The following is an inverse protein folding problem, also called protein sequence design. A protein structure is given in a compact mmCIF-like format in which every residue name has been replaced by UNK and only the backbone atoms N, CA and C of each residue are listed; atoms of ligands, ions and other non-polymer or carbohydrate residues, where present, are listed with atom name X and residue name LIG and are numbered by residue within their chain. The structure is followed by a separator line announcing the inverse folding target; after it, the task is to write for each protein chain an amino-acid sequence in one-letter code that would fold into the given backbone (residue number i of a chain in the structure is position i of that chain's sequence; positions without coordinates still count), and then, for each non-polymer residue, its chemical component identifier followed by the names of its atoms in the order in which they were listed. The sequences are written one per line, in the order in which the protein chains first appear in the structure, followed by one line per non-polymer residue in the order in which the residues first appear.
data_IF_128277608440
#
_entry.id   IF_128277608440
#
_cell.length_a   1.000
_cell.length_b   1.000
_cell.length_c   1.000
_cell.angle_alpha   90.00
_cell.angle_beta   90.00
_cell.angle_gamma   90.00
#
_symmetry.space_group_name_H-M   'P 1'
#
loop_
_entity.id
_entity.type
_entity.pdbx_description
1 polymer ?
#
# COMPACT_ATOMS: atom_id res chain seq x y z
N UNK A 1 -11.89 8.92 -4.56
CA UNK A 1 -12.33 7.89 -6.01
C UNK A 1 -11.96 8.60 -7.42
N UNK A 2 -12.74 9.79 -7.90
CA UNK A 2 -12.44 10.04 -9.65
C UNK A 2 -10.65 10.32 -9.23
N UNK A 3 -10.11 11.57 -8.51
CA UNK A 3 -8.86 11.68 -8.32
C UNK A 3 -7.75 10.75 -8.81
N UNK A 4 -8.02 9.43 -8.08
CA UNK A 4 -7.01 8.33 -7.88
C UNK A 4 -7.40 7.56 -9.06
N UNK A 5 -8.51 7.23 -9.45
CA UNK A 5 -9.19 6.66 -10.95
C UNK A 5 -8.29 7.17 -12.15
N UNK A 6 -8.18 8.61 -12.18
CA UNK A 6 -7.25 9.35 -13.24
C UNK A 6 -6.07 9.12 -13.22
N UNK A 7 -5.44 8.96 -12.18
CA UNK A 7 -3.63 9.03 -11.85
C UNK A 7 -3.66 7.36 -12.20
N UNK A 8 -4.77 6.35 -12.00
CA UNK A 8 -4.17 4.83 -12.55
C UNK A 8 -4.29 5.22 -13.97
N UNK A 9 -5.33 5.90 -14.37
CA UNK A 9 -5.65 5.56 -16.26
C UNK A 9 -4.34 6.41 -16.87
N UNK A 10 -4.03 7.46 -16.07
CA UNK A 10 -2.88 8.05 -16.58
C UNK A 10 -1.41 7.00 -16.41
N UNK A 11 -1.52 6.73 -15.73
CA UNK A 11 -0.36 5.62 -15.29
C UNK A 11 -0.54 4.47 -16.26
N UNK A 12 -1.72 4.08 -16.39
CA UNK A 12 -1.70 2.91 -17.62
C UNK A 12 -1.23 3.14 -19.09
N UNK A 13 -2.09 4.72 -19.12
CA UNK A 13 -1.03 5.13 -20.68
C UNK A 13 -0.15 5.31 -20.82
N UNK A 14 1.10 6.15 -20.17
CA UNK A 14 2.25 5.63 -19.83
C UNK A 14 3.27 4.08 -19.96
N UNK A 15 2.05 3.53 -19.01
CA UNK A 15 2.83 2.13 -18.85
C UNK A 15 2.62 1.25 -20.35
N UNK A 16 1.39 1.36 -20.83
CA UNK A 16 1.21 0.75 -21.83
C UNK A 16 2.23 0.63 -23.18
N UNK A 17 3.01 1.46 -22.91
CA UNK A 17 3.77 1.20 -24.22
C UNK A 17 5.02 0.01 -23.91
N UNK A 18 5.16 -0.31 -22.62
CA UNK A 18 6.01 -1.51 -22.23
C UNK A 18 5.73 -2.74 -22.30
N UNK A 19 5.88 -3.19 -23.54
CA UNK A 19 5.69 -4.72 -24.01
C UNK A 19 6.94 -5.60 -24.04
N UNK A 20 7.51 -5.96 -23.05
CA UNK A 20 8.61 -7.11 -23.09
C UNK A 20 8.33 -7.95 -23.67
N UNK A 21 9.02 -8.16 -25.11
CA UNK A 21 8.88 -9.39 -25.36
C UNK A 21 9.80 -10.60 -25.15
N UNK A 22 10.57 -10.31 -24.68
CA UNK A 22 11.70 -11.60 -23.89
C UNK A 22 10.86 -11.79 -22.19
N UNK A 23 10.64 -13.58 -21.72
CA UNK A 23 9.59 -13.83 -21.05
C UNK A 23 10.28 -13.73 -19.30
N UNK A 24 12.08 -13.38 -19.51
CA UNK A 24 12.43 -12.73 -18.35
C UNK A 24 12.50 -11.26 -17.85
N UNK A 25 12.63 -10.24 -18.78
CA UNK A 25 12.30 -9.17 -18.97
C UNK A 25 10.79 -8.96 -18.26
N UNK A 26 9.99 -9.72 -18.37
CA UNK A 26 8.62 -9.38 -18.16
C UNK A 26 8.59 -10.12 -16.59
N UNK A 27 8.79 -11.16 -16.17
CA UNK A 27 9.20 -11.06 -14.66
C UNK A 27 10.26 -10.35 -14.09
N UNK A 28 10.76 -9.64 -14.66
CA UNK A 28 11.71 -8.63 -13.55
C UNK A 28 11.02 -7.20 -14.09
N UNK A 29 10.39 -6.75 -14.51
CA UNK A 29 9.46 -5.97 -14.29
C UNK A 29 8.07 -5.76 -13.85
N UNK A 30 7.37 -7.31 -13.64
CA UNK A 30 6.29 -7.38 -13.07
C UNK A 30 6.87 -7.30 -11.35
N UNK A 31 8.28 -8.37 -11.08
CA UNK A 31 9.03 -7.84 -9.81
C UNK A 31 9.04 -6.23 -9.32
N UNK A 32 9.35 -5.58 -9.72
CA UNK A 32 10.22 -4.55 -9.62
C UNK A 32 9.11 -3.51 -9.84
N UNK A 33 7.31 -3.99 -10.02
CA UNK A 33 5.99 -3.45 -10.10
C UNK A 33 5.62 -3.74 -8.99
N UNK A 34 5.86 -5.21 -8.06
CA UNK A 34 5.32 -5.68 -7.18
C UNK A 34 6.25 -4.72 -5.38
N UNK A 35 7.45 -4.61 -5.96
CA UNK A 35 8.54 -3.40 -4.89
C UNK A 35 7.34 -2.10 -4.66
N UNK A 36 7.39 -1.69 -5.27
CA UNK A 36 6.92 -0.03 -6.16
C UNK A 36 5.33 -0.52 -5.21
N UNK A 37 4.66 -1.49 -5.74
CA UNK A 37 2.99 -1.94 -5.08
C UNK A 37 3.16 -2.06 -3.40
N UNK A 38 4.09 -2.86 -3.22
CA UNK A 38 3.96 -2.92 -1.48
C UNK A 38 4.72 -1.56 -0.94
N UNK A 39 5.60 -0.87 -1.38
CA UNK A 39 5.75 0.66 -0.47
C UNK A 39 4.83 1.68 -0.88
N UNK A 40 3.82 1.61 -1.61
CA UNK A 40 3.01 2.51 -1.65
C UNK A 40 2.00 2.12 -0.83
N UNK A 41 1.59 0.59 -0.50
CA UNK A 41 0.59 -0.24 0.31
C UNK A 41 1.17 0.33 1.93
N UNK A 42 2.56 0.50 2.55
CA UNK A 42 3.27 0.65 3.64
C UNK A 42 3.42 2.08 3.38
N UNK A 43 3.16 2.90 3.19
CA UNK A 43 2.80 4.32 3.11
C UNK A 43 1.87 4.41 3.20
N UNK A 44 0.98 4.12 2.67
CA UNK A 44 -0.88 4.66 2.77
C UNK A 44 -1.04 3.96 4.03
N UNK A 45 -0.56 2.92 4.61
CA UNK A 45 -0.59 2.76 6.30
C UNK A 45 -0.29 3.39 7.02
N UNK A 46 1.29 3.76 7.05
CA UNK A 46 1.77 4.68 7.78
C UNK A 46 0.82 5.67 7.68
N UNK A 47 0.18 6.69 6.66
CA UNK A 47 0.01 7.92 6.91
C UNK A 47 -1.44 7.59 7.48
N UNK A 48 -1.90 6.93 7.54
CA UNK A 48 -3.36 6.90 8.30
C UNK A 48 -4.61 7.37 6.91
N UNK A 49 -4.13 7.64 6.11
CA UNK A 49 -4.71 8.18 5.02
C UNK A 49 -5.64 7.22 4.52
N UNK A 50 -7.37 7.24 4.12
CA UNK A 50 -8.34 6.48 3.26
C UNK A 50 -7.86 5.19 2.57
N UNK A 51 -7.70 3.78 3.14
CA UNK A 51 -7.47 3.00 2.36
C UNK A 51 -8.10 2.75 1.44
N UNK A 52 -7.53 1.69 0.81
CA UNK A 52 -8.82 1.27 -0.66
C UNK A 52 -10.15 0.14 0.27
N UNK A 53 -10.77 0.27 -0.40
CA UNK A 53 -11.90 -0.57 0.26
C UNK A 53 -11.47 -2.09 0.23
N UNK A 54 -10.21 -2.74 -0.72
CA UNK A 54 -9.86 -3.85 -0.72
C UNK A 54 -8.81 -4.35 0.17
N UNK A 55 -8.12 -3.41 0.08
CA UNK A 55 -7.06 -3.20 1.74
C UNK A 55 -7.88 -3.30 2.69
N UNK A 56 -8.44 -2.19 2.92
CA UNK A 56 -9.16 -1.84 4.63
C UNK A 56 -9.82 -4.09 5.41
N UNK A 57 -10.47 -4.33 4.21
CA UNK A 57 -10.89 -5.79 4.29
C UNK A 57 -9.40 -6.53 5.19
N UNK A 58 -8.60 -6.71 4.36
CA UNK A 58 -7.26 -7.23 5.20
C UNK A 58 -6.68 -6.47 6.49
N UNK A 59 -6.80 -5.34 6.66
CA UNK A 59 -6.76 -4.64 7.76
C UNK A 59 -7.74 -5.02 8.90
N UNK A 60 -9.10 -4.98 8.59
CA UNK A 60 -9.78 -5.56 9.61
C UNK A 60 -9.80 -7.14 9.71
N UNK A 61 -9.61 -8.25 8.91
CA UNK A 61 -8.79 -9.36 8.99
C UNK A 61 -7.56 -9.18 9.59
N UNK A 62 -6.81 -8.75 9.75
CA UNK A 62 -5.47 -8.56 10.73
C UNK A 62 -6.08 -8.43 12.23
N UNK A 63 -6.84 -7.17 12.08
CA UNK A 63 -6.95 -7.06 13.79
C UNK A 63 -8.02 -8.11 14.24
N UNK A 64 -8.92 -8.62 13.32
CA UNK A 64 -9.44 -10.02 13.82
C UNK A 64 -8.60 -11.30 14.39
N UNK A 65 -7.95 -11.81 13.06
CA UNK A 65 -7.16 -12.37 13.34
C UNK A 65 -5.42 -12.60 14.56
N UNK A 66 -5.60 -11.02 14.98
CA UNK A 66 -4.42 -10.69 15.57
C UNK A 66 -2.97 -11.11 14.96
N UNK A 67 -3.04 -11.12 13.58
CA UNK A 67 -1.78 -11.61 12.83
C UNK A 67 -0.93 -10.04 11.92
N UNK A 68 0.22 -10.23 11.77
CA UNK A 68 1.12 -8.74 11.44
C UNK A 68 0.42 -9.30 9.52
N UNK A 69 -0.20 -7.06 9.43
CA UNK A 69 -0.30 -7.05 8.32
C UNK A 69 0.14 -7.62 7.34
N UNK A 70 1.29 -7.68 6.77
CA UNK A 70 1.81 -8.70 5.77
C UNK A 70 1.55 -9.71 5.61
N UNK A 71 1.60 -11.03 6.57
CA UNK A 71 1.05 -12.16 6.72
C UNK A 71 -0.67 -12.25 6.20
N UNK A 72 -1.25 -11.09 6.76
CA UNK A 72 -2.73 -11.33 6.24
C UNK A 72 -2.63 -11.20 4.76
N UNK A 73 -2.09 -9.81 4.34
CA UNK A 73 -2.17 -10.11 2.97
C UNK A 73 -1.43 -10.71 1.80
N UNK A 74 -0.28 -11.92 2.34
CA UNK A 74 -0.31 -12.81 1.26
C UNK A 74 -1.04 -14.03 1.16
N UNK A 75 -1.98 -14.08 2.69
CA UNK A 75 -3.33 -14.93 2.41
C UNK A 75 -4.58 -14.45 1.67
N UNK A 76 -4.50 -12.97 1.54
CA UNK A 76 -5.64 -12.49 0.67
C UNK A 76 -5.08 -12.73 -0.98
N UNK A 77 -4.25 -12.27 -1.17
CA UNK A 77 -3.62 -12.39 -2.26
C UNK A 77 -3.62 -14.01 -2.86
N UNK A 78 -3.51 -14.85 -1.95
CA UNK A 78 -3.83 -16.05 -2.68
C UNK A 78 -4.98 -16.58 -2.52
N UNK A 79 -6.16 -16.18 -1.58
CA UNK A 79 -7.47 -16.28 -1.78
C UNK A 79 -7.93 -15.70 -2.82
N UNK A 80 -7.69 -14.47 -3.76
CA UNK A 80 -8.06 -13.79 -4.81
C UNK A 80 -7.03 -14.50 -5.98
N UNK A 81 -6.46 -15.16 -5.97
CA UNK A 81 -5.55 -16.11 -7.18
C UNK A 81 -6.40 -17.49 -6.99
N UNK A 82 -6.61 -17.79 -5.96
CA UNK A 82 -7.25 -19.18 -6.02
C UNK A 82 -8.75 -18.97 -6.93
N UNK A 83 -9.25 -18.15 -6.37
CA UNK A 83 -10.53 -17.87 -6.93
C UNK A 83 -10.64 -17.29 -8.78
N UNK A 84 -9.67 -16.57 -8.97
CA UNK A 84 -9.38 -16.15 -10.18
C UNK A 84 -9.04 -17.66 -11.01
N UNK A 85 -8.76 -18.82 -11.00
CA UNK A 85 -8.12 -19.96 -11.24
C UNK A 85 -9.84 -20.13 -11.34
N UNK A 86 -10.14 -20.62 -9.77
CA UNK A 86 -11.26 -22.04 -10.04
C UNK A 86 -12.76 -20.97 -11.30
N UNK A 87 -12.52 -19.72 -11.28
CA UNK A 87 -13.19 -18.78 -12.38
C UNK A 87 -12.84 -19.33 -13.60
N UNK A 88 -11.66 -19.02 -13.97
CA UNK A 88 -11.32 -19.24 -15.19
C UNK A 88 -10.84 -20.55 -15.88
N UNK A 89 -10.91 -22.17 -14.59
CA UNK A 89 -11.21 -23.23 -15.38
C UNK A 89 -12.47 -23.75 -15.37
N UNK A 90 -13.59 -22.69 -14.47
CA UNK A 90 -15.13 -23.41 -14.65
C UNK A 90 -15.54 -22.54 -16.49
N UNK A 91 -15.07 -21.13 -16.53
CA UNK A 91 -15.60 -20.72 -17.87
C UNK A 91 -14.66 -20.70 -19.20
N UNK A 92 -13.29 -21.00 -18.87
CA UNK A 92 -12.78 -21.40 -19.92
C UNK A 92 -12.08 -22.39 -20.17
N UNK A 93 -12.24 -23.69 -19.54
CA UNK A 93 -11.75 -24.68 -19.66
C UNK A 93 -10.22 -24.89 -19.29
N UNK A 94 -9.54 -23.53 -19.32
CA UNK A 94 -8.14 -23.52 -19.19
C UNK A 94 -7.63 -22.40 -18.16
N UNK A 95 -6.08 -22.08 -18.16
CA UNK A 95 -5.65 -21.19 -16.96
C UNK A 95 -5.49 -19.86 -18.09
N UNK A 96 -6.83 -19.09 -18.98
CA UNK A 96 -6.22 -18.51 -19.68
C UNK A 96 -6.10 -17.27 -18.42
N UNK A 97 -4.82 -16.26 -18.77
CA UNK A 97 -5.06 -14.84 -17.71
C UNK A 97 -4.24 -15.14 -16.71
N UNK A 98 -4.12 -16.54 -15.93
CA UNK A 98 -3.14 -16.76 -15.04
C UNK A 98 -1.81 -16.58 -15.40
N UNK A 99 -1.12 -16.30 -15.31
CA UNK A 99 0.51 -16.79 -15.80
C UNK A 99 1.28 -16.75 -14.17
N UNK A 100 2.70 -17.82 -14.22
CA UNK A 100 3.64 -17.58 -13.23
C UNK A 100 3.65 -16.15 -12.50
N UNK A 101 3.68 -15.22 -13.26
CA UNK A 101 3.88 -14.18 -13.12
C UNK A 101 3.02 -13.36 -11.81
N UNK A 102 1.39 -13.85 -11.85
CA UNK A 102 0.11 -13.53 -10.97
C UNK A 102 0.65 -14.26 -9.70
N UNK A 103 1.34 -16.09 -9.47
CA UNK A 103 1.86 -16.53 -8.61
C UNK A 103 2.74 -15.70 -7.38
N UNK A 104 3.87 -14.88 -8.26
CA UNK A 104 4.75 -14.71 -8.06
C UNK A 104 4.73 -13.17 -7.35
N UNK A 105 3.42 -12.61 -7.70
CA UNK A 105 2.88 -11.66 -6.92
C UNK A 105 2.19 -11.68 -5.97
N UNK A 106 1.33 -12.53 -6.27
CA UNK A 106 0.67 -13.17 -4.36
C UNK A 106 1.63 -13.78 -3.43
N UNK A 107 2.86 -13.91 -3.90
CA UNK A 107 4.03 -14.61 -2.60
C UNK A 107 4.68 -13.46 -2.54
N UNK A 108 5.10 -12.61 -3.18
CA UNK A 108 6.11 -11.13 -3.04
C UNK A 108 5.60 -10.24 -2.79
N UNK A 109 4.55 -9.47 -2.95
CA UNK A 109 4.06 -8.17 -2.34
C UNK A 109 3.79 -8.26 -1.10
N UNK A 110 3.52 -9.35 -0.49
CA UNK A 110 3.25 -10.11 0.67
C UNK A 110 4.48 -9.62 1.63
N UNK A 111 5.21 -10.42 1.11
CA UNK A 111 7.10 -10.20 1.53
C UNK A 111 7.64 -9.09 2.07
N UNK A 112 7.42 -8.43 0.65
CA UNK A 112 7.76 -6.85 0.66
C UNK A 112 7.18 -5.87 1.60
N UNK A 113 6.01 -6.16 1.58
CA UNK A 113 5.28 -5.48 2.72
C UNK A 113 5.83 -5.79 3.72
N UNK A 114 6.09 -7.07 4.39
CA UNK A 114 6.52 -7.38 5.56
C UNK A 114 7.44 -7.07 5.79
N UNK A 115 8.71 -6.73 5.11
CA UNK A 115 10.19 -6.54 5.06
C UNK A 115 10.03 -4.94 5.16
N UNK A 116 9.01 -4.19 4.66
CA UNK A 116 9.25 -2.63 4.62
C UNK A 116 8.44 -2.29 6.17
N UNK A 117 7.38 -2.89 6.49
CA UNK A 117 6.94 -2.99 7.67
C UNK A 117 7.85 -2.76 8.98
N UNK A 118 9.17 -3.96 8.57
CA UNK A 118 9.57 -3.90 9.51
C UNK A 118 10.92 -3.11 9.60
N UNK A 119 11.35 -2.71 8.21
CA UNK A 119 12.84 -1.35 8.47
C UNK A 119 11.75 0.13 8.71
N UNK A 120 10.23 0.16 8.46
CA UNK A 120 9.71 1.22 9.02
C UNK A 120 8.76 0.96 10.02
N UNK A 121 9.41 0.71 11.20
CA UNK A 121 7.90 -0.04 12.34
C UNK A 121 7.44 0.91 12.56
N UNK A 122 5.64 0.95 12.17
CA UNK A 122 4.87 1.83 13.13
C UNK A 122 5.01 2.47 14.41
N UNK A 123 4.97 3.85 14.43
CA UNK A 123 5.22 4.45 15.55
C UNK A 123 3.84 3.88 17.00
N UNK A 124 4.00 3.96 18.28
CA UNK A 124 3.47 3.35 18.67
C UNK A 124 1.79 4.18 18.53
N UNK A 125 0.59 3.87 19.23
CA UNK A 125 -0.58 4.32 19.47
C UNK A 125 -0.18 5.63 20.21
N UNK A 126 0.31 5.59 21.46
CA UNK A 126 0.85 6.25 22.69
C UNK A 126 1.47 7.86 22.61
N UNK A 127 2.70 7.40 21.47
CA UNK A 127 4.17 8.23 20.64
C UNK A 127 3.80 8.99 20.11
N UNK A 128 2.49 8.93 19.28
CA UNK A 128 1.77 9.25 18.19
C UNK A 128 1.06 10.53 18.95
N UNK A 129 -0.13 10.30 19.57
CA UNK A 129 -0.96 11.32 20.39
C UNK A 129 0.39 12.38 21.49
N UNK A 130 1.46 11.54 21.74
CA UNK A 130 2.33 12.36 22.42
C UNK A 130 3.76 13.60 21.55
N UNK A 131 3.37 12.98 20.02
CA UNK A 131 3.93 13.52 19.05
C UNK A 131 2.68 14.65 18.80
N UNK A 132 1.66 14.55 18.56
CA UNK A 132 0.44 15.79 18.40
C UNK A 132 0.57 16.81 19.29
N UNK A 133 0.81 16.18 20.56
CA UNK A 133 0.72 17.36 21.83
C UNK A 133 2.18 18.05 21.12
N UNK A 134 3.09 17.75 21.61
CA UNK A 134 4.03 18.25 21.29
C UNK A 134 3.65 19.50 20.59
N UNK A 135 3.77 18.85 19.00
CA UNK A 135 3.50 19.68 18.44
C UNK A 135 2.65 20.94 18.41
N UNK A 136 0.98 20.71 18.77
CA UNK A 136 0.24 22.11 19.18
C UNK A 136 0.82 22.74 20.29
N UNK A 137 1.35 22.20 21.43
CA UNK A 137 2.69 23.18 22.11
C UNK A 137 3.41 23.98 21.44
N UNK A 138 4.00 23.28 20.98
CA UNK A 138 5.35 23.97 20.10
C UNK A 138 4.57 25.10 18.89
N UNK A 139 3.04 24.83 18.38
CA UNK A 139 2.42 25.88 17.47
C UNK A 139 2.00 26.93 18.44
N UNK A 140 1.58 26.65 19.00
CA UNK A 140 0.61 27.72 20.22
C UNK A 140 2.00 28.68 20.72
N UNK A 141 2.71 28.30 21.40
CA UNK A 141 4.08 29.32 21.86
C UNK A 141 4.85 29.79 20.59
N UNK A 142 5.24 29.23 19.46
CA UNK A 142 5.29 30.34 17.87
C UNK A 142 3.81 30.62 17.72
N UNK A 143 2.93 30.81 17.76
CA UNK A 143 1.95 31.55 17.88
C UNK A 143 1.87 32.73 18.62
N UNK A 144 1.95 32.71 20.03
CA UNK A 144 1.93 33.40 20.98
C UNK A 144 3.73 34.65 20.59
N UNK A 145 4.71 33.85 20.16
CA UNK A 145 5.77 34.58 20.07
C UNK A 145 5.36 35.47 18.71
N UNK A 146 4.87 35.22 17.83
CA UNK A 146 4.65 36.27 16.61
C UNK A 146 3.39 36.80 16.72
N UNK A 147 2.51 36.56 17.87
CA UNK A 147 1.90 38.08 18.35
C UNK A 147 2.27 38.85 19.19
N UNK A 148 3.39 38.36 20.22
CA UNK A 148 4.03 39.59 20.99
C UNK A 148 4.86 40.11 20.23
N UNK A 149 5.49 39.46 18.91
CA UNK A 149 6.71 40.22 18.29
C UNK A 149 6.03 41.51 17.07
N UNK A 150 4.92 41.26 17.09
CA UNK A 150 3.72 42.25 16.38
C UNK A 150 3.45 43.28 16.80
N UNK A 151 2.89 43.16 17.92
CA UNK A 151 2.29 44.02 19.05
C UNK A 151 3.83 44.98 19.38
N UNK A 152 4.75 44.50 19.45
CA UNK A 152 6.23 44.99 19.87
C UNK A 152 6.06 45.95 18.47
N UNK A 153 6.42 45.33 17.62
CA UNK A 153 6.58 46.51 16.34
C UNK A 153 5.44 48.03 15.60
N UNK A 154 4.43 47.82 16.48
CA UNK A 154 3.15 49.42 16.17
C UNK A 154 3.36 49.79 17.77
#
# INVERSE_FOLDING_TARGET
MFVFSAFIDFTMSLSGGIMPESYPLRLLISFAGNTVLALGIVMQLHSRTIVQPGEGLVIAESILFRKPFGTVKVFNDWTLVLMACLVAFIFSGGLIGIREGTFVSALFVGIFAKLYLKLWPMPKKEELKEREAIAAEKKAEREAANAASEAAAS
#
